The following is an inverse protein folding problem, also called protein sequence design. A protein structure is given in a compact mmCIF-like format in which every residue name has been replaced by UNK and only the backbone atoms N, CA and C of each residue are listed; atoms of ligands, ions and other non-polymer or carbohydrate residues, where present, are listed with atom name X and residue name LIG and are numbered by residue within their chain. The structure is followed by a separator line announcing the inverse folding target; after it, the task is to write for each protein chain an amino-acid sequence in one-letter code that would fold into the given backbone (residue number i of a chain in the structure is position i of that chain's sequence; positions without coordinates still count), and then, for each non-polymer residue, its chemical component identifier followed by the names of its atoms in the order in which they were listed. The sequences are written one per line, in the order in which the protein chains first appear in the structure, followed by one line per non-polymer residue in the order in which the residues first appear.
data_IF_580947361120
#
_entry.id   IF_580947361120
#
_cell.length_a   1.000
_cell.length_b   1.000
_cell.length_c   1.000
_cell.angle_alpha   90.00
_cell.angle_beta   90.00
_cell.angle_gamma   90.00
#
_symmetry.space_group_name_H-M   'P 1'
#
loop_
_entity.id
_entity.type
_entity.pdbx_description
1 polymer ?
#
# COMPACT_ATOMS: atom_id res chain seq x y z
N UNK A 1 8.90 -60.67 14.31
CA UNK A 1 8.84 -59.47 14.86
C UNK A 1 8.89 -58.41 14.27
N UNK A 2 8.29 -57.91 13.80
CA UNK A 2 7.99 -56.13 13.09
C UNK A 2 7.30 -55.02 14.17
N UNK A 3 7.77 -54.21 13.59
CA UNK A 3 7.73 -52.43 14.21
C UNK A 3 6.60 -52.48 15.08
N UNK A 4 6.57 -51.34 16.23
CA UNK A 4 5.49 -50.38 16.53
C UNK A 4 5.59 -49.25 16.50
N UNK A 5 5.38 -48.72 15.45
CA UNK A 5 5.19 -47.24 14.88
C UNK A 5 4.42 -46.63 14.18
N UNK A 6 3.34 -47.62 14.03
CA UNK A 6 2.19 -46.94 13.01
C UNK A 6 0.70 -46.73 13.48
N UNK A 7 0.78 -46.73 15.16
CA UNK A 7 -0.67 -46.24 16.31
C UNK A 7 -0.59 -45.28 16.57
N UNK A 8 0.02 -44.01 16.71
CA UNK A 8 -0.28 -42.62 17.24
C UNK A 8 -0.58 -41.67 16.26
N UNK A 9 -1.10 -41.57 15.00
CA UNK A 9 -1.27 -40.41 14.48
C UNK A 9 -3.11 -40.58 14.44
N UNK A 10 -3.74 -41.24 14.64
CA UNK A 10 -5.41 -41.23 14.53
C UNK A 10 -5.93 -41.03 15.86
N UNK A 11 -4.65 -40.79 17.11
CA UNK A 11 -5.55 -40.63 18.43
C UNK A 11 -5.90 -38.79 18.96
N UNK A 12 -4.66 -38.41 18.06
CA UNK A 12 -4.34 -36.82 18.30
C UNK A 12 -5.73 -35.83 17.32
N UNK A 13 -6.29 -36.47 16.32
CA UNK A 13 -7.15 -36.13 15.23
C UNK A 13 -8.82 -36.50 16.10
N UNK A 14 -9.01 -37.04 17.13
CA UNK A 14 -9.79 -36.66 17.92
C UNK A 14 -10.25 -36.31 18.99
N UNK A 15 -8.71 -35.57 19.91
CA UNK A 15 -8.48 -34.02 20.68
C UNK A 15 -8.82 -33.03 20.50
N UNK A 16 -8.69 -32.88 18.88
CA UNK A 16 -9.30 -31.34 18.58
C UNK A 16 -10.84 -30.67 18.25
N UNK A 17 -11.08 -31.86 18.21
CA UNK A 17 -12.68 -32.18 17.71
C UNK A 17 -13.76 -31.55 19.17
N UNK A 18 -12.95 -31.13 20.25
CA UNK A 18 -14.06 -31.01 21.51
C UNK A 18 -14.36 -29.89 21.89
N UNK A 19 -13.53 -28.66 21.23
CA UNK A 19 -14.08 -27.40 21.81
C UNK A 19 -14.27 -26.59 20.89
N UNK A 20 -15.51 -26.78 19.79
CA UNK A 20 -15.90 -25.96 19.17
C UNK A 20 -17.36 -26.48 19.45
N UNK A 21 -18.28 -25.77 20.12
CA UNK A 21 -19.72 -25.87 20.48
C UNK A 21 -20.11 -24.37 19.73
N UNK A 22 -20.71 -24.35 18.26
CA UNK A 22 -21.65 -23.69 17.87
C UNK A 22 -22.13 -22.18 18.27
N UNK A 23 -22.11 -21.46 17.51
CA UNK A 23 -23.20 -20.66 16.93
C UNK A 23 -22.53 -19.97 15.73
N UNK A 24 -23.75 -19.69 14.79
CA UNK A 24 -24.04 -19.00 13.30
C UNK A 24 -23.18 -19.70 12.11
N UNK A 25 -23.45 -20.90 11.76
CA UNK A 25 -24.15 -20.56 10.12
C UNK A 25 -23.50 -20.14 8.42
N UNK A 26 -22.82 -21.52 7.97
CA UNK A 26 -23.65 -21.76 6.93
C UNK A 26 -23.74 -20.51 5.74
N UNK A 27 -22.74 -20.98 4.57
CA UNK A 27 -22.77 -20.74 3.31
C UNK A 27 -21.90 -21.41 2.24
N UNK A 28 -22.83 -22.89 1.94
CA UNK A 28 -21.83 -23.74 0.59
C UNK A 28 -21.19 -23.56 -0.06
N UNK A 29 -20.17 -24.16 -0.44
CA UNK A 29 -19.55 -24.49 -1.51
C UNK A 29 -20.32 -24.96 -2.79
N UNK A 30 -19.99 -24.10 -3.97
CA UNK A 30 -20.44 -24.99 -5.61
C UNK A 30 -19.02 -24.76 -6.32
N UNK A 31 -18.90 -25.98 -7.14
CA UNK A 31 -17.96 -25.77 -8.26
C UNK A 31 -18.12 -25.72 -9.32
N UNK A 32 -17.71 -25.11 -10.66
CA UNK A 32 -17.73 -24.23 -11.81
C UNK A 32 -18.87 -25.14 -12.85
N UNK A 33 -19.68 -24.68 -13.52
CA UNK A 33 -20.22 -25.17 -15.34
C UNK A 33 -19.67 -24.00 -15.81
N UNK A 34 -18.97 -24.39 -16.83
CA UNK A 34 -18.96 -23.34 -18.20
C UNK A 34 -20.05 -22.49 -18.35
N UNK A 35 -19.96 -21.16 -18.52
CA UNK A 35 -21.09 -20.72 -20.02
C UNK A 35 -20.43 -19.26 -20.19
N UNK A 36 -20.20 -19.39 -21.93
CA UNK A 36 -19.76 -18.29 -22.11
C UNK A 36 -20.12 -16.25 -22.07
N UNK A 37 -19.04 -15.75 -22.21
CA UNK A 37 -19.22 -14.37 -21.57
C UNK A 37 -20.34 -13.66 -22.38
N UNK A 38 -21.27 -13.28 -21.58
CA UNK A 38 -22.08 -12.28 -22.49
C UNK A 38 -21.83 -10.83 -21.58
N UNK A 39 -21.64 -9.52 -21.84
CA UNK A 39 -21.75 -8.72 -21.10
C UNK A 39 -23.09 -8.43 -20.52
N UNK A 40 -23.47 -8.60 -18.99
CA UNK A 40 -24.17 -8.28 -18.00
C UNK A 40 -23.87 -6.91 -17.65
N UNK A 41 -24.19 -5.91 -17.57
CA UNK A 41 -24.41 -4.70 -16.73
C UNK A 41 -24.56 -4.85 -15.67
N UNK A 42 -24.05 -5.55 -14.51
CA UNK A 42 -24.57 -5.75 -12.91
C UNK A 42 -24.33 -4.25 -12.22
N UNK A 43 -25.44 -3.55 -11.93
CA UNK A 43 -24.55 -2.52 -10.82
C UNK A 43 -24.65 -3.35 -9.74
N UNK A 44 -23.35 -3.07 -9.34
CA UNK A 44 -22.64 -2.82 -7.38
C UNK A 44 -22.99 -1.47 -7.55
N UNK A 45 -24.01 -1.73 -6.71
CA UNK A 45 -24.11 -0.15 -6.03
C UNK A 45 -23.48 -0.16 -4.13
N UNK A 46 -22.33 -0.01 -4.41
CA UNK A 46 -21.30 -0.06 -3.53
C UNK A 46 -20.08 1.40 -4.41
N UNK A 47 -21.17 2.31 -4.26
CA UNK A 47 -20.44 3.84 -4.67
C UNK A 47 -19.19 4.04 -4.96
N UNK A 48 -18.17 5.09 -5.28
CA UNK A 48 -17.00 5.18 -5.06
C UNK A 48 -16.91 6.52 -4.15
N UNK A 49 -16.23 6.10 -2.83
CA UNK A 49 -16.12 7.08 -2.31
C UNK A 49 -16.11 8.38 -2.75
N UNK A 50 -16.94 9.49 -2.82
CA UNK A 50 -17.24 10.97 -3.48
C UNK A 50 -15.99 11.68 -2.97
N UNK A 51 -14.98 11.42 -2.34
CA UNK A 51 -13.39 11.98 -2.39
C UNK A 51 -12.85 12.10 -3.36
N UNK A 52 -12.89 10.95 -5.03
CA UNK A 52 -12.49 10.59 -5.98
C UNK A 52 -13.12 11.22 -6.85
N UNK A 53 -13.83 12.02 -6.83
CA UNK A 53 -15.00 12.41 -7.62
C UNK A 53 -14.61 13.89 -8.35
N UNK A 54 -14.36 13.44 -9.97
CA UNK A 54 -13.82 14.87 -10.28
C UNK A 54 -12.01 15.60 -9.79
N UNK A 55 -11.35 13.95 -9.31
CA UNK A 55 -9.83 14.97 -9.21
C UNK A 55 -9.16 14.29 -10.82
N UNK A 56 -8.35 15.66 -10.83
CA UNK A 56 -7.69 15.08 -12.07
C UNK A 56 -7.31 13.78 -12.40
N UNK A 57 -7.01 13.24 -13.77
CA UNK A 57 -6.48 11.92 -14.19
C UNK A 57 -4.94 12.09 -14.79
N UNK A 58 -4.87 13.59 -14.31
CA UNK A 58 -2.97 14.13 -14.60
C UNK A 58 -2.18 13.24 -13.74
N UNK A 59 -1.13 12.76 -14.60
CA UNK A 59 -0.17 12.15 -14.05
C UNK A 59 1.12 12.89 -13.81
N UNK A 60 1.73 12.78 -13.09
CA UNK A 60 3.10 13.42 -12.93
C UNK A 60 4.27 13.36 -14.07
N UNK A 61 4.56 13.76 -14.88
CA UNK A 61 5.50 14.02 -15.42
C UNK A 61 6.78 14.85 -15.41
N UNK A 62 7.67 14.82 -16.28
CA UNK A 62 8.76 14.95 -16.28
C UNK A 62 9.28 16.63 -15.60
N UNK A 63 8.61 17.25 -16.04
CA UNK A 63 8.91 18.91 -15.69
C UNK A 63 7.26 19.34 -14.52
N UNK A 64 6.49 18.46 -13.93
CA UNK A 64 5.75 18.07 -12.68
C UNK A 64 6.39 18.58 -11.94
N UNK A 65 7.46 18.47 -11.48
CA UNK A 65 8.33 18.61 -9.99
C UNK A 65 8.62 20.02 -9.99
N UNK A 66 9.22 20.71 -11.39
CA UNK A 66 9.86 22.14 -11.05
C UNK A 66 8.40 22.73 -11.28
N UNK A 67 7.52 22.58 -11.42
CA UNK A 67 5.76 23.18 -11.49
C UNK A 67 5.27 23.07 -10.13
N UNK A 68 5.39 21.82 -9.23
CA UNK A 68 5.19 22.31 -8.18
C UNK A 68 5.93 22.74 -7.03
N UNK A 69 7.20 23.02 -7.55
CA UNK A 69 8.30 23.54 -6.62
C UNK A 69 7.77 25.29 -6.56
N UNK A 70 7.16 25.64 -8.18
CA UNK A 70 7.40 26.98 -8.26
C UNK A 70 6.28 27.15 -7.36
N UNK A 71 4.96 26.20 -7.93
CA UNK A 71 3.63 26.94 -7.25
C UNK A 71 3.83 26.50 -5.66
N UNK A 72 4.66 25.92 -4.85
CA UNK A 72 4.78 25.54 -3.78
C UNK A 72 5.34 27.03 -3.33
N UNK A 73 6.87 27.26 -3.32
CA UNK A 73 7.51 28.54 -3.25
C UNK A 73 6.34 29.68 -3.18
N UNK A 74 5.45 29.95 -3.92
CA UNK A 74 4.34 30.78 -3.18
C UNK A 74 3.45 30.88 -2.57
N UNK A 75 2.81 29.38 -2.54
CA UNK A 75 1.61 29.00 -1.85
C UNK A 75 2.25 28.59 -0.27
N UNK A 76 2.95 27.66 -0.01
CA UNK A 76 3.82 27.13 0.45
C UNK A 76 5.17 27.13 1.01
N UNK A 77 5.82 27.90 0.82
CA UNK A 77 7.29 28.47 0.92
C UNK A 77 7.85 27.46 1.83
N UNK A 78 7.58 27.16 3.12
CA UNK A 78 7.93 26.42 4.13
C UNK A 78 8.32 24.88 3.71
N UNK A 79 7.22 24.11 2.90
CA UNK A 79 7.20 23.11 1.97
C UNK A 79 8.39 23.28 1.27
N UNK A 80 8.25 24.14 0.26
CA UNK A 80 9.05 24.19 -0.96
C UNK A 80 10.62 23.96 -0.09
N UNK A 81 11.10 25.01 1.01
CA UNK A 81 12.56 25.07 1.33
C UNK A 81 12.72 23.47 1.87
N UNK A 82 11.91 23.03 2.79
CA UNK A 82 11.86 21.72 3.26
C UNK A 82 12.15 20.82 1.69
N UNK A 83 11.61 20.58 0.67
CA UNK A 83 11.74 19.66 -0.44
C UNK A 83 13.13 20.26 -0.99
N UNK A 84 13.62 21.23 -0.86
CA UNK A 84 14.68 21.61 -1.31
C UNK A 84 15.85 21.36 -0.25
N UNK A 85 15.97 21.20 1.07
CA UNK A 85 16.98 20.74 1.54
C UNK A 85 16.60 19.13 1.34
N UNK A 86 15.94 18.35 0.73
CA UNK A 86 16.03 16.96 0.55
C UNK A 86 17.29 16.80 -0.40
N UNK A 87 18.10 15.80 -0.46
CA UNK A 87 19.72 15.68 -0.88
C UNK A 87 18.82 14.85 -2.39
N UNK A 88 17.54 14.47 -2.79
CA UNK A 88 16.65 13.91 -3.63
C UNK A 88 15.69 14.45 -4.27
N UNK A 89 15.22 15.44 -4.97
CA UNK A 89 14.36 15.73 -5.46
C UNK A 89 12.75 14.98 -6.12
N UNK A 90 13.70 14.10 -7.32
CA UNK A 90 12.44 13.49 -7.86
C UNK A 90 12.59 12.24 -7.87
N UNK A 91 12.57 11.38 -6.57
CA UNK A 91 12.15 9.98 -6.47
C UNK A 91 11.28 9.31 -6.65
N UNK A 92 9.89 10.01 -6.59
CA UNK A 92 9.08 9.55 -6.73
C UNK A 92 8.55 8.71 -8.34
N UNK A 93 9.43 9.42 -9.31
CA UNK A 93 9.42 8.78 -10.30
C UNK A 93 10.52 7.42 -10.76
N UNK A 94 11.42 7.53 -10.00
CA UNK A 94 12.15 6.28 -9.53
C UNK A 94 11.30 5.29 -9.45
N UNK A 95 9.80 5.37 -8.51
CA UNK A 95 9.17 4.05 -8.34
C UNK A 95 8.73 3.43 -9.50
N UNK A 96 9.25 1.97 -9.71
CA UNK A 96 9.12 0.98 -10.76
C UNK A 96 9.10 -0.17 -10.81
N UNK A 97 7.91 -0.03 -10.10
CA UNK A 97 6.80 -1.15 -9.00
C UNK A 97 5.65 -1.54 -10.40
N UNK A 98 5.15 -2.91 -10.33
CA UNK A 98 4.14 -2.96 -11.19
C UNK A 98 3.04 -2.79 -10.34
N UNK A 99 1.76 -3.05 -10.64
CA UNK A 99 0.57 -3.11 -9.95
C UNK A 99 0.55 -3.99 -8.52
N UNK A 100 0.71 -5.42 -9.27
CA UNK A 100 0.66 -6.28 -7.90
C UNK A 100 1.78 -6.18 -7.01
N UNK A 101 3.06 -5.65 -7.52
CA UNK A 101 4.20 -5.58 -6.00
C UNK A 101 3.80 -4.52 -5.48
N UNK A 102 3.12 -3.52 -5.64
CA UNK A 102 2.97 -1.96 -4.99
C UNK A 102 1.56 -2.60 -4.20
N UNK A 103 0.28 -3.39 -4.37
CA UNK A 103 -0.62 -3.83 -3.90
C UNK A 103 -0.40 -4.71 -2.68
N UNK A 104 0.17 -5.56 -2.75
CA UNK A 104 1.34 -6.56 -1.91
C UNK A 104 2.04 -5.84 -0.76
N UNK A 105 3.14 -4.43 -1.21
CA UNK A 105 3.79 -4.17 -0.22
C UNK A 105 2.33 -2.66 0.70
N UNK A 106 1.43 -2.33 0.25
CA UNK A 106 0.64 -1.80 0.56
C UNK A 106 -0.14 -2.75 1.93
N UNK A 107 -0.46 -3.64 1.23
CA UNK A 107 -1.07 -5.00 1.99
C UNK A 107 -0.31 -5.02 3.62
N UNK A 108 0.78 -5.27 3.15
CA UNK A 108 1.97 -5.66 4.30
C UNK A 108 2.17 -4.79 5.14
N UNK A 109 2.14 -3.44 4.50
CA UNK A 109 2.41 -2.38 5.09
C UNK A 109 1.42 -1.73 5.90
N UNK A 110 0.13 -1.85 5.68
CA UNK A 110 -1.11 -1.33 6.91
C UNK A 110 -1.01 -1.67 7.90
N UNK A 111 -1.01 -0.35 9.02
CA UNK A 111 -1.18 -0.35 10.26
C UNK A 111 0.18 -0.86 11.24
N UNK A 112 1.22 -0.57 10.23
CA UNK A 112 2.55 -0.90 10.68
C UNK A 112 3.72 0.27 10.44
N UNK A 113 4.70 0.39 11.42
CA UNK A 113 5.71 1.35 10.91
C UNK A 113 6.56 0.97 9.81
N UNK A 114 7.18 1.64 9.38
CA UNK A 114 8.24 1.67 8.27
C UNK A 114 9.36 0.65 8.35
N UNK A 115 10.06 0.57 9.50
CA UNK A 115 10.48 -0.28 9.63
C UNK A 115 10.26 -2.27 10.14
N UNK A 116 8.73 -2.23 10.88
CA UNK A 116 8.40 -3.10 10.70
C UNK A 116 7.99 -3.76 8.99
N UNK A 117 7.16 -3.14 8.81
CA UNK A 117 6.68 -3.40 7.31
C UNK A 117 8.12 -3.90 6.43
N UNK A 118 9.45 -2.93 6.50
CA UNK A 118 10.32 -3.44 5.74
C UNK A 118 10.99 -5.02 6.02
N UNK A 119 10.78 -5.33 7.39
CA UNK A 119 11.29 -6.48 7.62
C UNK A 119 10.24 -7.46 7.72
N UNK A 120 9.21 -7.70 7.75
CA UNK A 120 7.99 -7.99 6.95
C UNK A 120 8.76 -8.13 5.81
N UNK A 121 8.54 -7.65 4.72
CA UNK A 121 8.97 -7.62 3.66
C UNK A 121 9.44 -8.14 2.79
N UNK A 122 10.75 -7.77 3.58
CA UNK A 122 11.88 -8.94 3.52
C UNK A 122 12.22 -10.39 4.02
N UNK A 123 11.40 -10.62 4.54
CA UNK A 123 10.96 -11.88 5.30
C UNK A 123 10.35 -12.78 4.28
N UNK A 124 8.84 -12.49 3.63
CA UNK A 124 8.11 -12.83 2.57
C UNK A 124 8.84 -12.79 1.67
N UNK A 125 10.01 -11.88 1.15
CA UNK A 125 10.44 -12.40 -0.64
C UNK A 125 11.46 -13.44 -0.23
N UNK A 126 12.12 -13.51 1.15
CA UNK A 126 12.87 -14.70 1.61
C UNK A 126 12.12 -15.91 1.58
N UNK A 127 11.07 -15.87 1.50
CA UNK A 127 10.46 -17.22 1.80
C UNK A 127 10.49 -17.88 0.27
N UNK A 128 10.11 -16.99 -0.87
CA UNK A 128 10.58 -17.74 -2.12
C UNK A 128 12.05 -17.98 -2.92
N UNK A 129 12.69 -17.68 -2.24
CA UNK A 129 14.29 -17.42 -2.51
C UNK A 129 14.62 -19.05 -3.37
N UNK A 130 15.44 -19.46 -4.03
CA UNK A 130 15.68 -20.60 -4.34
C UNK A 130 17.14 -20.99 -3.21
N UNK A 131 17.26 -22.23 -3.35
CA UNK A 131 18.26 -22.56 -2.49
C UNK A 131 19.77 -21.61 -3.18
N UNK A 132 20.34 -21.20 -2.43
CA UNK A 132 21.69 -20.67 -2.94
C UNK A 132 21.35 -19.08 -3.11
N UNK A 133 19.74 -18.45 -3.23
CA UNK A 133 20.18 -17.27 -3.24
C UNK A 133 19.66 -16.24 -1.68
N UNK A 134 20.31 -15.16 -2.15
CA UNK A 134 20.59 -14.20 -1.05
C UNK A 134 19.13 -12.76 -1.37
N UNK A 135 18.83 -12.07 -0.59
CA UNK A 135 18.16 -11.36 -0.53
C UNK A 135 18.56 -9.80 0.23
N UNK A 136 18.58 -8.60 -0.29
CA UNK A 136 18.87 -7.92 -0.02
C UNK A 136 17.36 -7.13 0.96
N UNK A 137 18.00 -5.96 2.25
CA UNK A 137 16.46 -5.82 3.07
C UNK A 137 15.98 -5.23 2.30
N UNK A 138 14.17 -5.00 2.06
CA UNK A 138 13.40 -4.62 0.74
C UNK A 138 13.85 -3.17 1.14
N UNK A 139 13.35 -2.31 -0.01
CA UNK A 139 13.52 -0.93 0.11
C UNK A 139 11.65 -0.53 -0.33
N UNK A 140 11.22 0.00 0.54
CA UNK A 140 9.78 0.65 0.67
C UNK A 140 9.25 1.11 -1.18
N UNK A 141 9.91 1.51 -1.35
CA UNK A 141 9.86 2.33 -2.90
C UNK A 141 10.08 2.12 -4.20
N UNK A 142 10.60 0.73 -4.16
CA UNK A 142 11.89 0.33 -5.26
C UNK A 142 11.25 -1.35 -5.65
N UNK A 143 11.35 -1.35 -6.67
CA UNK A 143 10.71 -3.11 -7.12
C UNK A 143 11.78 -3.83 -6.33
N UNK A 144 11.72 -4.74 -5.92
CA UNK A 144 12.63 -5.86 -5.76
C UNK A 144 12.77 -7.28 -6.86
N UNK A 145 14.03 -7.00 -6.94
CA UNK A 145 14.80 -8.59 -8.09
C UNK A 145 14.34 -9.57 -7.79
N UNK A 146 14.15 -10.34 -6.41
CA UNK A 146 13.49 -11.51 -6.00
C UNK A 146 11.69 -11.33 -5.42
N UNK A 147 11.33 -10.68 -5.82
CA UNK A 147 9.71 -10.63 -5.68
C UNK A 147 8.72 -11.45 -6.39
N UNK A 148 8.31 -12.69 -5.75
CA UNK A 148 7.91 -13.25 -5.92
C UNK A 148 6.27 -13.16 -6.86
N UNK A 149 6.25 -13.41 -8.31
CA UNK A 149 5.26 -13.82 -8.69
C UNK A 149 3.83 -14.19 -8.20
N UNK A 150 2.61 -13.45 -8.69
CA UNK A 150 1.67 -14.01 -8.61
C UNK A 150 0.82 -15.74 -8.26
N UNK A 151 1.76 -16.22 -9.10
CA UNK A 151 1.44 -17.90 -9.30
C UNK A 151 2.19 -18.56 -8.54
N UNK A 152 3.35 -18.18 -8.16
CA UNK A 152 3.97 -18.59 -6.81
C UNK A 152 3.32 -18.47 -5.51
N UNK A 153 3.03 -16.95 -5.52
CA UNK A 153 2.26 -16.55 -4.00
C UNK A 153 0.84 -17.37 -3.76
N UNK A 154 -0.02 -17.51 -4.83
CA UNK A 154 -1.32 -18.20 -5.07
C UNK A 154 -1.12 -19.99 -4.77
N UNK A 155 -0.11 -20.34 -4.78
CA UNK A 155 0.01 -21.64 -4.83
C UNK A 155 0.58 -22.20 -3.16
N UNK A 156 0.99 -21.16 -2.31
CA UNK A 156 0.98 -21.15 -0.66
C UNK A 156 0.55 -21.29 0.16
N UNK A 157 0.37 -22.00 1.13
CA UNK A 157 -0.14 -22.10 2.29
C UNK A 157 -0.27 -20.35 2.84
N UNK A 158 -1.00 -20.18 3.76
CA UNK A 158 -1.47 -19.28 4.52
C UNK A 158 -0.58 -18.93 5.64
N UNK A 159 -0.46 -20.58 6.38
CA UNK A 159 0.91 -20.65 7.42
C UNK A 159 2.24 -20.38 6.93
N UNK A 160 2.33 -20.74 5.71
CA UNK A 160 4.24 -20.13 4.94
C UNK A 160 4.00 -18.46 5.18
N UNK A 161 3.26 -17.71 4.90
CA UNK A 161 3.08 -16.33 4.62
C UNK A 161 3.15 -16.07 5.87
N UNK A 162 2.48 -16.19 6.81
CA UNK A 162 2.27 -16.00 8.53
C UNK A 162 3.97 -16.09 9.05
N UNK A 163 4.93 -17.19 9.14
CA UNK A 163 6.06 -17.30 9.14
C UNK A 163 7.08 -16.23 9.03
N UNK A 164 6.22 -15.69 7.95
CA UNK A 164 7.36 -14.09 7.63
C UNK A 164 6.54 -12.92 8.32
N UNK A 165 5.83 -13.24 9.65
CA UNK A 165 5.49 -12.02 10.38
C UNK A 165 3.77 -10.94 9.51
N UNK A 166 3.46 -11.87 8.80
CA UNK A 166 1.95 -11.38 7.92
C UNK A 166 1.05 -12.17 8.81
N UNK A 167 -0.06 -10.97 9.35
CA UNK A 167 -1.33 -11.37 9.79
C UNK A 167 -2.03 -12.40 9.69
N UNK A 168 -2.86 -13.34 9.65
CA UNK A 168 -3.80 -14.18 9.15
C UNK A 168 -4.74 -13.97 7.85
N UNK A 169 -5.55 -12.61 8.48
CA UNK A 169 -5.86 -11.83 7.31
C UNK A 169 -5.44 -11.14 6.26
N UNK A 170 -4.07 -10.63 6.73
CA UNK A 170 -3.19 -10.27 5.27
C UNK A 170 -2.86 -11.10 4.28
N UNK A 171 -2.59 -12.45 5.16
CA UNK A 171 -2.44 -13.96 4.08
C UNK A 171 -3.28 -14.09 3.16
N UNK A 172 -4.76 -14.34 3.98
CA UNK A 172 -6.00 -14.36 3.02
C UNK A 172 -5.99 -13.56 1.97
N UNK A 173 -5.25 -12.35 2.05
CA UNK A 173 -5.91 -10.91 1.09
C UNK A 173 -4.77 -11.21 0.00
N UNK A 174 -3.67 -11.68 0.43
CA UNK A 174 -2.16 -11.94 -0.54
C UNK A 174 -2.54 -12.74 -1.72
N UNK A 175 -2.86 -14.25 -0.84
CA UNK A 175 -3.56 -15.02 -1.64
C UNK A 175 -4.60 -15.14 -3.05
N UNK A 176 -5.42 -14.18 -2.14
CA UNK A 176 -7.03 -13.61 -3.29
C UNK A 176 -6.11 -12.85 -4.38
N UNK A 177 -5.43 -11.53 -4.11
CA UNK A 177 -4.63 -10.92 -4.77
C UNK A 177 -3.75 -12.00 -6.01
N UNK A 178 -3.34 -12.92 -5.07
CA UNK A 178 -2.50 -13.14 -6.42
C UNK A 178 -3.37 -14.24 -6.95
N UNK A 179 -4.20 -14.76 -6.61
CA UNK A 179 -4.94 -15.72 -7.62
C UNK A 179 -5.52 -14.73 -8.85
N UNK A 180 -5.90 -13.70 -8.27
CA UNK A 180 -6.80 -12.31 -9.43
C UNK A 180 -5.51 -12.27 -10.45
N UNK A 181 -4.41 -11.44 -10.02
CA UNK A 181 -2.75 -11.29 -10.88
C UNK A 181 -2.09 -11.98 -11.55
N UNK A 182 -2.84 -14.03 -11.18
CA UNK A 182 -2.71 -14.69 -11.55
C UNK A 182 -3.30 -15.09 -13.07
N UNK A 183 -4.32 -14.15 -13.55
CA UNK A 183 -5.14 -13.92 -14.90
C UNK A 183 -4.46 -12.51 -15.49
N UNK A 184 -3.76 -13.21 -16.93
CA UNK A 184 -2.98 -12.18 -17.64
C UNK A 184 -3.87 -10.87 -18.11
N UNK A 185 -5.32 -11.19 -18.50
CA UNK A 185 -6.08 -10.45 -18.55
C UNK A 185 -6.94 -9.67 -17.38
N UNK A 186 -6.36 -9.44 -16.47
CA UNK A 186 -7.04 -9.26 -15.03
C UNK A 186 -6.90 -7.80 -15.72
N UNK A 187 -8.19 -6.55 -15.34
CA UNK A 187 -7.62 -5.38 -15.87
C UNK A 187 -6.80 -4.44 -15.02
N UNK A 188 -5.95 -4.83 -13.58
CA UNK A 188 -5.10 -4.10 -13.05
C UNK A 188 -3.66 -4.12 -13.97
N UNK A 189 -3.42 -5.75 -14.68
CA UNK A 189 -2.48 -5.71 -14.97
C UNK A 189 -2.08 -4.75 -16.51
N UNK A 190 -3.47 -3.91 -17.17
CA UNK A 190 -3.44 -2.96 -17.63
C UNK A 190 -3.19 -1.54 -17.83
N UNK A 191 -1.59 -1.68 -17.88
CA UNK A 191 -1.02 -0.10 -17.31
C UNK A 191 -2.05 0.70 -18.64
N UNK A 192 -2.44 0.76 -19.96
CA UNK A 192 -2.68 1.59 -20.74
C UNK A 192 -4.20 1.78 -20.44
N UNK A 193 -4.86 0.55 -20.14
CA UNK A 193 -6.19 0.99 -19.70
C UNK A 193 -6.26 1.81 -18.39
N UNK A 194 -5.67 1.47 -17.25
CA UNK A 194 -5.45 2.39 -16.30
C UNK A 194 -5.05 3.74 -16.14
N UNK A 195 -4.38 4.06 -16.95
CA UNK A 195 -4.03 5.73 -16.94
C UNK A 195 -5.40 5.79 -17.94
N UNK A 196 -5.65 5.62 -18.40
CA UNK A 196 -7.40 6.22 -19.36
C UNK A 196 -8.41 6.29 -18.47
N UNK A 197 -8.30 5.52 -17.58
CA UNK A 197 -9.69 5.69 -16.44
C UNK A 197 -9.18 6.59 -15.30
N UNK A 198 -10.18 7.11 -14.75
CA UNK A 198 -10.88 8.15 -13.85
C UNK A 198 -10.02 7.33 -12.49
N UNK A 199 -9.80 8.61 -11.43
CA UNK A 199 -9.33 7.79 -9.76
C UNK A 199 -10.76 7.30 -9.53
N UNK A 200 -11.82 7.70 -9.62
CA UNK A 200 -12.70 7.31 -9.32
C UNK A 200 -13.07 6.02 -9.29
N UNK A 201 -13.24 5.54 -10.60
CA UNK A 201 -13.18 4.16 -11.69
C UNK A 201 -12.18 3.28 -11.02
N UNK A 202 -11.12 3.77 -10.76
CA UNK A 202 -9.67 2.94 -10.24
C UNK A 202 -9.49 2.51 -8.94
N UNK A 203 -10.51 3.60 -7.88
CA UNK A 203 -10.82 3.46 -6.22
C UNK A 203 -11.76 2.32 -6.57
N UNK A 204 -12.94 2.48 -7.16
CA UNK A 204 -14.26 1.25 -7.22
C UNK A 204 -13.38 -0.12 -7.68
N UNK A 205 -12.60 -0.33 -8.52
CA UNK A 205 -12.17 -1.80 -8.65
C UNK A 205 -10.78 -1.87 -7.41
N UNK A 206 -10.51 -0.92 -6.78
CA UNK A 206 -9.24 -1.80 -5.78
C UNK A 206 -10.27 -1.61 -4.74
N UNK A 207 -11.48 -1.18 -4.31
CA UNK A 207 -11.91 -1.49 -2.86
C UNK A 207 -12.95 -2.61 -3.27
N UNK A 208 -12.61 -3.18 -4.21
CA UNK A 208 -13.48 -4.63 -4.49
C UNK A 208 -12.72 -5.95 -4.30
N UNK A 209 -11.40 -5.66 -3.84
CA UNK A 209 -10.44 -6.17 -3.23
C UNK A 209 -10.62 -6.47 -1.81
N UNK A 210 -10.78 -7.36 -1.55
CA UNK A 210 -10.83 -7.81 -0.05
C UNK A 210 -9.32 -7.48 0.69
N UNK A 211 -9.17 -6.52 1.61
CA UNK A 211 -8.19 -5.68 2.23
C UNK A 211 -7.93 -4.48 2.02
N UNK A 212 -8.36 -4.08 0.64
CA UNK A 212 -8.23 -2.61 0.36
C UNK A 212 -8.94 -1.78 0.82
N UNK A 213 -8.92 -0.80 1.39
CA UNK A 213 -9.61 0.23 1.33
C UNK A 213 -9.05 1.98 0.88
N UNK A 214 -9.87 2.98 1.34
CA UNK A 214 -9.62 4.17 0.67
C UNK A 214 -8.24 4.73 1.31
N UNK A 215 -7.59 4.26 2.09
CA UNK A 215 -6.15 4.95 2.20
C UNK A 215 -5.15 3.74 1.48
N UNK A 216 -5.77 2.64 1.32
CA UNK A 216 -4.34 1.71 -0.05
C UNK A 216 -5.10 2.39 -0.80
N UNK A 217 -5.84 2.64 -1.63
CA UNK A 217 -6.19 3.49 -2.69
C UNK A 217 -5.21 4.72 -3.21
N UNK A 218 -5.56 5.73 -1.91
CA UNK A 218 -4.57 6.95 -2.09
C UNK A 218 -3.39 6.61 -2.30
N UNK A 219 -2.56 5.41 -1.58
CA UNK A 219 -1.24 5.13 -1.62
C UNK A 219 -0.92 4.24 -3.02
N UNK A 220 -1.88 3.63 -3.72
CA UNK A 220 -1.78 3.09 -5.11
C UNK A 220 -1.82 4.30 -6.07
N UNK A 221 -2.70 5.14 -6.37
CA UNK A 221 -2.90 6.19 -7.03
C UNK A 221 -1.65 7.25 -6.64
N UNK A 222 -0.64 7.08 -6.24
CA UNK A 222 -0.02 8.28 -5.69
C UNK A 222 1.18 7.51 -6.17
N UNK A 223 1.46 5.92 -5.56
CA UNK A 223 3.03 5.18 -6.17
C UNK A 223 2.98 4.45 -7.00
N UNK A 224 1.68 3.94 -7.47
CA UNK A 224 1.78 3.58 -8.68
C UNK A 224 1.12 4.23 -10.19
N UNK A 225 0.13 4.76 -9.96
CA UNK A 225 -0.85 5.62 -10.80
C UNK A 225 0.20 6.74 -11.18
N UNK A 226 0.96 7.60 -10.07
CA UNK A 226 1.87 8.53 -9.94
C UNK A 226 0.90 9.99 -10.26
N UNK A 227 -0.51 9.65 -9.81
CA UNK A 227 -1.23 10.59 -10.38
C UNK A 227 -1.25 12.32 -9.31
N UNK A 228 -1.21 13.46 -9.99
CA UNK A 228 -0.49 14.41 -10.07
C UNK A 228 -1.11 15.23 -8.33
N UNK A 229 -2.52 14.95 -8.45
CA UNK A 229 -3.11 15.26 -7.29
C UNK A 229 -3.95 14.52 -6.02
N UNK A 230 -3.32 13.71 -4.92
CA UNK A 230 -3.39 12.65 -4.56
C UNK A 230 -2.74 13.08 -3.11
N UNK A 231 -3.45 13.41 -1.83
CA UNK A 231 -3.33 13.91 -0.65
C UNK A 231 -4.11 12.41 0.22
N UNK A 232 -3.59 11.66 0.35
CA UNK A 232 -3.98 10.61 1.89
C UNK A 232 -4.09 11.02 2.98
N UNK A 233 -5.33 11.61 3.32
CA UNK A 233 -5.69 12.25 4.13
C UNK A 233 -5.17 11.40 5.55
N UNK A 234 -5.55 9.90 5.39
CA UNK A 234 -5.73 9.27 6.55
C UNK A 234 -4.20 8.31 7.03
N UNK A 235 -3.03 9.34 6.60
CA UNK A 235 -2.02 8.72 6.40
C UNK A 235 -1.44 8.88 7.44
N UNK A 236 -0.96 8.17 8.71
CA UNK A 236 -0.06 8.60 9.79
C UNK A 236 1.00 9.22 9.08
N UNK A 237 1.77 8.84 8.81
CA UNK A 237 3.07 9.29 8.21
C UNK A 237 3.18 10.73 7.23
N UNK A 238 2.18 10.69 6.57
CA UNK A 238 2.09 12.18 6.32
C UNK A 238 1.39 13.08 7.39
N UNK A 239 0.32 12.88 7.88
CA UNK A 239 0.12 13.91 9.37
C UNK A 239 0.67 13.74 10.41
N UNK A 240 2.36 12.83 10.58
CA UNK A 240 3.26 13.07 11.36
C UNK A 240 4.01 14.29 10.58
N UNK A 241 4.31 14.53 9.16
CA UNK A 241 5.49 14.95 8.39
C UNK A 241 4.73 16.67 8.17
N UNK A 242 3.38 16.74 8.08
CA UNK A 242 2.73 17.48 7.88
C UNK A 242 2.56 18.34 9.21
N UNK A 243 2.79 17.57 10.46
CA UNK A 243 2.62 18.53 12.10
C UNK A 243 4.15 18.75 11.92
N UNK A 244 5.24 18.21 11.97
CA UNK A 244 6.40 18.27 12.00
C UNK A 244 7.18 19.46 11.27
N UNK A 245 6.83 19.82 10.32
CA UNK A 245 6.51 20.83 8.85
C UNK A 245 6.11 22.22 10.00
N UNK A 246 4.99 22.10 10.21
CA UNK A 246 4.45 23.19 10.52
C UNK A 246 4.72 23.81 12.11
N UNK A 247 5.28 22.55 12.80
CA UNK A 247 6.03 22.82 14.54
C UNK A 247 7.30 23.72 13.92
N UNK A 248 7.93 23.32 13.25
CA UNK A 248 9.66 23.84 12.73
C UNK A 248 9.16 24.91 12.06
N UNK A 249 8.03 25.50 11.05
CA UNK A 249 7.93 27.19 10.65
C UNK A 249 7.55 27.70 12.21
N UNK A 250 6.89 27.38 12.59
CA UNK A 250 6.05 27.64 13.78
C UNK A 250 7.35 28.30 15.04
N UNK A 251 8.45 28.04 15.08
CA UNK A 251 9.51 28.79 16.02
C UNK A 251 9.55 27.34 17.34
N UNK A 252 8.54 26.37 16.95
CA UNK A 252 8.54 25.76 18.37
C UNK A 252 9.33 24.46 18.55
N UNK A 253 10.58 24.32 18.15
CA UNK A 253 11.59 23.17 17.85
C UNK A 253 12.13 22.86 18.51
N UNK A 254 12.01 21.18 18.98
CA UNK A 254 11.97 20.49 20.38
C UNK A 254 10.72 20.44 21.27
N UNK A 255 9.79 20.70 21.04
CA UNK A 255 8.92 20.38 21.95
C UNK A 255 8.12 18.86 21.32
N UNK A 256 6.97 18.69 22.18
CA UNK A 256 6.06 17.40 21.84
C UNK A 256 5.20 17.73 20.35
N UNK A 257 5.65 17.06 19.31
CA UNK A 257 4.80 16.88 18.32
C UNK A 257 3.35 17.22 18.71
N UNK A 258 2.93 18.30 18.01
CA UNK A 258 1.14 18.28 18.01
C UNK A 258 0.50 17.99 16.65
N UNK A 259 -0.05 17.19 16.95
CA UNK A 259 -0.76 16.03 15.80
C UNK A 259 -1.73 17.13 14.73
N UNK A 260 -2.07 17.88 13.98
CA UNK A 260 -3.06 18.30 12.94
C UNK A 260 -4.02 18.03 13.31
N UNK A 261 -5.41 18.13 13.12
CA UNK A 261 -6.92 17.53 12.68
C UNK A 261 -6.79 17.01 11.48
N UNK A 262 -8.03 16.19 11.04
CA UNK A 262 -8.31 15.92 9.13
C UNK A 262 -8.26 17.14 8.61
N UNK A 263 -9.41 18.24 9.24
CA UNK A 263 -9.67 19.71 9.01
C UNK A 263 -8.58 20.21 8.67
N UNK A 264 -7.77 20.55 9.71
CA UNK A 264 -6.09 21.11 9.33
C UNK A 264 -5.96 20.82 8.37
N UNK A 265 -5.26 19.16 8.01
CA UNK A 265 -4.50 18.66 6.96
C UNK A 265 -5.17 19.22 5.75
N UNK A 266 -6.51 18.88 5.85
CA UNK A 266 -7.32 19.46 4.25
C UNK A 266 -6.90 20.47 3.96
N UNK A 267 -7.39 21.33 5.12
CA UNK A 267 -7.03 23.30 4.63
C UNK A 267 -5.53 23.57 3.93
N UNK A 268 -5.00 22.67 4.93
CA UNK A 268 -3.24 22.92 4.16
C UNK A 268 -2.97 22.18 3.34
N UNK A 269 -3.58 21.00 2.55
CA UNK A 269 -3.18 20.72 1.34
C UNK A 269 -4.08 21.45 -0.23
N UNK A 270 -5.38 21.94 0.15
CA UNK A 270 -5.57 22.86 -0.86
C UNK A 270 -4.34 23.95 -1.61
N UNK A 271 -3.13 24.47 -0.69
CA UNK A 271 -2.57 25.25 -1.40
C UNK A 271 -1.16 24.82 -2.60
N UNK A 272 -1.39 23.42 -2.38
CA UNK A 272 -0.79 22.70 -3.02
C UNK A 272 -1.10 21.76 -4.66
N UNK A 273 -2.74 22.06 -4.64
CA UNK A 273 -3.24 21.08 -5.79
C UNK A 273 -2.61 22.25 -7.44
N UNK A 274 -2.72 21.80 -8.24
CA UNK A 274 -3.00 19.99 -8.68
C UNK A 274 -1.72 19.14 -8.27
N UNK A 275 -1.05 19.58 -7.62
CA UNK A 275 0.50 18.90 -7.08
C UNK A 275 0.74 18.34 -5.66
N UNK A 276 -0.69 17.96 -5.20
CA UNK A 276 -0.55 17.13 -4.03
C UNK A 276 0.08 16.18 -3.74
N UNK A 277 0.60 15.26 -4.38
CA UNK A 277 1.01 14.25 -4.81
C UNK A 277 2.54 14.45 -4.34
N UNK A 278 3.05 15.55 -5.00
CA UNK A 278 4.26 15.71 -4.58
C UNK A 278 4.91 16.27 -3.48
N UNK A 279 3.57 16.89 -2.43
CA UNK A 279 3.60 17.22 -1.03
C UNK A 279 3.73 15.86 -0.30
N UNK A 280 2.65 15.08 -0.55
CA UNK A 280 2.34 13.81 0.02
C UNK A 280 3.76 13.30 0.29
N UNK A 281 4.66 13.16 -0.92
CA UNK A 281 5.49 11.87 -1.32
C UNK A 281 6.73 12.61 0.25
N UNK A 282 6.85 14.01 -0.05
CA UNK A 282 8.14 14.42 0.48
C UNK A 282 7.53 14.66 2.21
N UNK A 283 6.29 14.42 2.52
CA UNK A 283 5.55 14.27 4.03
C UNK A 283 5.78 12.82 4.35
N UNK A 284 5.89 11.88 3.32
CA UNK A 284 6.19 10.47 3.86
C UNK A 284 7.40 10.39 3.80
N UNK A 285 8.17 11.05 3.15
CA UNK A 285 10.03 10.84 3.27
C UNK A 285 10.44 11.82 5.41
N UNK A 286 9.65 12.58 5.22
CA UNK A 286 9.64 12.67 6.84
C UNK A 286 9.53 12.23 7.79
N UNK A 287 8.27 11.31 7.78
CA UNK A 287 8.33 10.51 8.76
C UNK A 287 9.26 9.35 9.10
N UNK A 288 10.94 9.28 8.06
CA UNK A 288 11.28 8.20 8.30
C UNK A 288 12.77 8.97 8.59
N UNK A 289 13.27 9.03 9.70
CA UNK A 289 14.23 10.15 10.12
C UNK A 289 15.65 9.81 9.51
N UNK A 290 16.15 8.52 9.35
CA UNK A 290 16.79 8.41 8.97
C UNK A 290 17.16 8.93 7.22
N UNK A 291 15.88 9.55 6.67
CA UNK A 291 15.87 10.09 5.48
C UNK A 291 16.40 11.76 5.21
N UNK A 292 15.84 12.27 6.10
CA UNK A 292 15.77 13.49 6.47
C UNK A 292 17.58 14.43 7.01
N UNK A 293 18.82 13.84 7.05
CA UNK A 293 19.50 14.91 7.43
C UNK A 293 19.73 16.16 7.55
N UNK A 294 19.51 16.65 8.83
CA UNK A 294 19.82 18.03 9.11
C UNK A 294 18.47 19.18 9.17
N UNK A 295 17.34 18.55 8.77
CA UNK A 295 16.20 19.63 8.56
C UNK A 295 15.13 19.67 9.95
N UNK A 296 14.95 18.25 10.37
CA UNK A 296 14.08 17.85 11.56
C UNK A 296 15.09 17.41 12.76
N UNK A 297 15.75 18.52 13.45
CA UNK A 297 16.07 17.71 15.12
C UNK A 297 14.77 18.31 15.84
N UNK A 298 13.30 17.20 15.78
CA UNK A 298 12.61 17.09 16.92
C UNK A 298 12.99 15.63 17.55
N UNK A 299 12.34 16.16 18.54
CA UNK A 299 12.49 15.13 20.09
C UNK A 299 11.08 14.23 19.85
N UNK A 300 11.19 12.84 19.59
CA UNK A 300 9.98 12.01 19.89
C UNK A 300 9.21 11.84 21.26
#
# INVERSE_FOLDING_TARGET
MPNKETRNVRSLRKRVKKEYTEDDDEYYEETPKEKKAKLVKTSSKKGAPSSYSGDSKEVLGNNSFEKAIALFEKTDPALSDFIKSCDDPNTLMDVKMNAYQTLVKIIISQQLSTSAARSIMTKFIKLFLKEGESTEPDHQFKAHPHFPTPEIVKETSPERLRSAGISFRKAGYLLIISEKFSDKNYLLNDDKKLNDMSNEDIARLLIDLKGIGPWAVDIFLLLYMKRSDIFPISDAGIRKGLSMLIQNTSGKKGKKLNYLSIEEMEKYSENWKPYRSVASWYLMKVSSPERVKGYLKIRE
#
